data_IF_908277943402
#
_entry.id   IF_908277943402
#
_cell.length_a   1.000
_cell.length_b   1.000
_cell.length_c   1.000
_cell.angle_alpha   90.00
_cell.angle_beta   90.00
_cell.angle_gamma   90.00
#
_symmetry.space_group_name_H-M   'P 1'
#
loop_
_entity.id
_entity.type
_entity.pdbx_description
1 polymer ?
#
# COMPACT_ATOMS: atom_id res chain seq x y z
N UNK A 1 8.63 4.41 13.29
CA UNK A 1 8.67 4.92 11.95
C UNK A 1 7.26 5.45 10.90
N UNK A 2 7.50 6.39 10.14
CA UNK A 2 6.22 6.54 9.45
C UNK A 2 6.29 6.71 8.45
N UNK A 3 5.89 6.21 7.32
CA UNK A 3 6.10 6.49 5.98
C UNK A 3 4.88 6.49 5.27
N UNK A 4 4.79 7.48 4.41
CA UNK A 4 3.89 7.69 3.75
C UNK A 4 4.29 8.03 1.85
N UNK A 5 3.38 7.14 1.17
CA UNK A 5 3.47 6.73 -0.01
C UNK A 5 2.90 7.84 -1.02
N UNK A 6 3.24 8.15 -1.75
CA UNK A 6 3.07 8.97 -3.06
C UNK A 6 2.34 7.94 -4.29
N UNK A 7 0.99 7.58 -5.20
CA UNK A 7 1.41 7.08 -5.80
C UNK A 7 1.12 5.54 -5.64
N UNK A 8 0.26 5.15 -4.30
CA UNK A 8 0.75 3.47 -3.43
C UNK A 8 -0.41 3.20 -4.45
N UNK A 9 -1.38 2.83 -5.19
CA UNK A 9 -2.04 2.16 -5.84
C UNK A 9 -1.97 1.02 -6.96
N UNK A 10 -0.47 1.33 -7.64
CA UNK A 10 0.66 0.04 -7.95
C UNK A 10 0.63 -0.64 -7.24
N UNK A 11 0.59 -1.69 -7.95
CA UNK A 11 1.17 -3.07 -7.46
C UNK A 11 2.45 -3.54 -6.94
N UNK A 12 3.31 -2.61 -7.38
CA UNK A 12 4.34 -2.89 -6.18
C UNK A 12 4.60 -1.97 -5.24
N UNK A 13 4.05 -0.61 -5.47
CA UNK A 13 4.01 0.03 -4.16
C UNK A 13 3.13 -0.12 -3.04
N UNK A 14 2.07 -1.15 -3.54
CA UNK A 14 1.29 -1.47 -2.67
C UNK A 14 1.38 -2.85 -1.68
N UNK A 15 2.42 -3.77 -2.24
CA UNK A 15 3.12 -4.91 -2.05
C UNK A 15 3.99 -4.43 -0.59
N UNK A 16 4.93 -3.43 -1.12
CA UNK A 16 5.96 -2.82 -0.10
C UNK A 16 5.32 -2.07 0.71
N UNK A 17 4.22 -1.76 0.73
CA UNK A 17 3.24 -0.48 1.60
C UNK A 17 2.85 -1.60 2.77
N UNK A 18 2.48 -3.17 2.37
CA UNK A 18 2.49 -4.05 3.13
C UNK A 18 3.29 -4.46 3.87
N UNK A 19 4.53 -5.04 3.22
CA UNK A 19 5.57 -5.37 4.03
C UNK A 19 6.31 -4.28 5.23
N UNK A 20 5.90 -2.91 4.78
CA UNK A 20 6.38 -2.20 5.68
C UNK A 20 5.60 -2.46 7.01
N UNK A 21 4.17 -2.32 6.83
CA UNK A 21 3.01 -2.35 7.92
C UNK A 21 3.24 -3.92 8.82
N UNK A 22 3.67 -4.79 7.68
CA UNK A 22 3.74 -6.25 8.80
C UNK A 22 4.80 -6.17 9.54
N UNK A 23 6.13 -5.06 9.26
CA UNK A 23 7.92 -4.30 9.60
C UNK A 23 7.37 -3.71 10.76
N UNK A 24 5.73 -3.50 11.28
CA UNK A 24 5.58 -2.58 12.41
C UNK A 24 5.59 -1.25 11.90
N UNK A 25 5.58 -0.84 11.09
CA UNK A 25 5.48 0.42 10.49
C UNK A 25 4.38 1.02 10.52
N UNK A 26 4.22 2.26 10.86
CA UNK A 26 2.45 3.28 10.36
C UNK A 26 2.66 3.41 8.92
N UNK A 27 1.89 3.27 8.13
CA UNK A 27 2.31 2.92 6.89
C UNK A 27 0.70 3.91 6.24
N UNK A 28 0.79 4.97 5.58
CA UNK A 28 -0.21 5.55 4.57
C UNK A 28 0.05 5.96 3.81
N UNK A 29 -0.71 6.31 2.98
CA UNK A 29 -0.43 6.50 1.08
C UNK A 29 -1.46 7.47 0.49
N UNK A 30 -1.35 7.58 -0.26
CA UNK A 30 -2.13 8.41 -1.72
C UNK A 30 -1.62 8.00 -2.76
N UNK A 31 -3.16 7.75 -3.56
CA UNK A 31 -3.28 7.75 -5.15
C UNK A 31 -4.71 8.11 -5.67
N UNK A 32 -4.72 8.41 -6.76
CA UNK A 32 -6.39 8.87 -7.69
C UNK A 32 -6.73 7.59 -7.51
N UNK A 33 -6.22 6.72 -7.52
CA UNK A 33 -7.12 5.09 -7.91
C UNK A 33 -6.33 4.01 -7.62
N UNK A 34 -6.75 2.98 -6.97
CA UNK A 34 -5.94 1.57 -6.57
C UNK A 34 -6.54 0.67 -7.66
N UNK A 35 -5.33 0.17 -8.52
CA UNK A 35 -5.78 -0.74 -9.49
C UNK A 35 -5.60 -2.44 -9.40
N UNK A 36 -5.93 -3.42 -10.04
CA UNK A 36 -6.03 -4.62 -9.36
C UNK A 36 -4.57 -4.80 -9.90
N UNK A 37 -3.73 -5.69 -9.25
CA UNK A 37 -4.28 -6.52 -8.08
C UNK A 37 -3.97 -5.40 -6.86
N UNK A 38 -4.12 -4.88 -6.83
CA UNK A 38 -3.98 -3.86 -5.62
C UNK A 38 -5.02 -3.76 -4.32
N UNK A 39 -6.22 -3.44 -5.30
CA UNK A 39 -7.38 -3.40 -4.90
C UNK A 39 -7.73 -4.66 -4.27
N UNK A 40 -7.75 -5.95 -4.66
CA UNK A 40 -8.73 -7.16 -4.30
C UNK A 40 -7.47 -7.52 -3.46
N UNK A 41 -6.45 -7.41 -3.48
CA UNK A 41 -5.42 -7.55 -2.23
C UNK A 41 -6.09 -7.06 -0.74
N UNK A 42 -5.72 -5.40 -1.10
CA UNK A 42 -6.68 -5.06 -0.02
C UNK A 42 -7.35 -5.18 0.98
N UNK A 43 -8.56 -5.97 0.07
CA UNK A 43 -9.89 -6.39 0.41
C UNK A 43 -10.27 -7.79 1.13
N UNK A 44 -9.10 -8.36 0.87
CA UNK A 44 -8.94 -10.06 1.29
C UNK A 44 -8.13 -9.62 2.45
N UNK A 45 -7.93 -8.66 2.92
CA UNK A 45 -6.64 -8.95 4.10
C UNK A 45 -8.05 -8.23 5.46
#
# INVERSE_FOLDING_TARGET
MNVHFIAIGGAAMHNLAIALHNKGYLVTGSDDTIFDPSKSRLEAK
#
